data_IF_814140849902
#
_entry.id   IF_814140849902
#
_cell.length_a   1.000
_cell.length_b   1.000
_cell.length_c   1.000
_cell.angle_alpha   90.00
_cell.angle_beta   90.00
_cell.angle_gamma   90.00
#
_symmetry.space_group_name_H-M   'P 1'
#
loop_
_entity.id
_entity.type
_entity.pdbx_description
1 polymer ?
#
# COMPACT_ATOMS: atom_id res chain seq x y z
N UNK A 1 29.42 -48.55 -12.23
CA UNK A 1 29.07 -47.97 -11.27
C UNK A 1 28.02 -46.99 -11.20
N UNK A 2 26.89 -47.73 -11.18
CA UNK A 2 25.46 -47.19 -11.26
C UNK A 2 25.09 -46.35 -9.97
N UNK A 3 24.46 -44.98 -10.24
CA UNK A 3 24.32 -44.07 -9.59
C UNK A 3 23.22 -44.20 -8.85
N UNK A 4 22.41 -44.29 -7.78
CA UNK A 4 21.52 -44.57 -6.95
C UNK A 4 20.51 -44.12 -6.94
N UNK A 5 19.36 -44.38 -7.43
CA UNK A 5 17.62 -43.96 -7.98
C UNK A 5 17.25 -42.60 -7.00
N UNK A 6 17.90 -42.22 -5.88
CA UNK A 6 17.38 -41.54 -5.18
C UNK A 6 17.87 -39.59 -5.95
N UNK A 7 19.03 -39.95 -6.70
CA UNK A 7 19.98 -38.79 -7.36
C UNK A 7 18.86 -38.20 -8.78
N UNK A 8 18.26 -39.72 -9.05
CA UNK A 8 17.49 -38.84 -10.45
C UNK A 8 16.30 -38.28 -9.76
N UNK A 9 15.71 -38.90 -8.79
CA UNK A 9 14.42 -38.08 -8.32
C UNK A 9 14.46 -36.73 -7.77
N UNK A 10 15.55 -36.47 -7.34
CA UNK A 10 15.61 -34.73 -7.01
C UNK A 10 15.98 -33.97 -8.23
N UNK A 11 16.76 -34.44 -9.20
CA UNK A 11 17.06 -33.44 -10.45
C UNK A 11 15.95 -33.49 -11.34
N UNK A 12 14.69 -34.23 -11.00
CA UNK A 12 13.72 -33.95 -11.67
C UNK A 12 12.76 -32.83 -11.49
N UNK A 13 12.81 -32.66 -9.43
CA UNK A 13 12.33 -31.56 -9.38
C UNK A 13 13.09 -30.25 -9.31
N UNK A 14 14.14 -30.17 -9.73
CA UNK A 14 14.63 -29.36 -10.18
C UNK A 14 14.41 -28.48 -11.56
N UNK A 15 13.58 -29.37 -12.82
CA UNK A 15 13.35 -28.89 -13.77
C UNK A 15 12.11 -27.52 -13.38
N UNK A 16 11.51 -27.66 -12.74
CA UNK A 16 10.32 -26.51 -11.69
C UNK A 16 10.84 -25.62 -11.54
N UNK A 17 12.06 -25.64 -11.11
CA UNK A 17 12.89 -23.71 -10.81
C UNK A 17 12.96 -23.28 -11.77
N UNK A 18 13.30 -23.40 -12.97
CA UNK A 18 13.32 -22.45 -14.18
C UNK A 18 12.33 -21.89 -14.85
N UNK A 19 10.72 -22.29 -13.86
CA UNK A 19 9.83 -21.83 -14.56
C UNK A 19 9.11 -20.35 -13.11
N UNK A 20 9.90 -20.58 -12.11
CA UNK A 20 9.45 -19.51 -10.61
C UNK A 20 10.81 -18.36 -11.62
N UNK A 21 12.08 -18.30 -11.86
CA UNK A 21 13.14 -17.78 -12.23
C UNK A 21 12.36 -16.76 -13.14
N UNK A 22 11.31 -17.53 -14.48
CA UNK A 22 11.32 -15.92 -15.71
C UNK A 22 10.02 -15.99 -15.32
N UNK A 23 9.41 -16.09 -14.21
CA UNK A 23 8.04 -15.30 -14.07
C UNK A 23 8.54 -14.11 -12.99
N UNK A 24 9.44 -13.84 -11.94
CA UNK A 24 10.00 -13.07 -11.29
C UNK A 24 10.97 -11.87 -12.12
N UNK A 25 11.53 -12.18 -12.91
CA UNK A 25 12.13 -11.28 -13.80
C UNK A 25 11.13 -10.40 -14.95
N UNK A 26 9.84 -11.59 -15.26
CA UNK A 26 8.01 -10.68 -16.35
C UNK A 26 8.15 -9.23 -15.29
N UNK A 27 8.05 -9.90 -13.65
CA UNK A 27 7.44 -9.29 -13.06
C UNK A 27 8.17 -7.54 -12.47
N UNK A 28 9.43 -7.74 -12.73
CA UNK A 28 10.66 -6.73 -12.93
C UNK A 28 10.30 -5.35 -14.01
N UNK A 29 10.22 -5.82 -15.09
CA UNK A 29 10.55 -5.60 -15.83
C UNK A 29 9.01 -4.28 -16.25
N UNK A 30 7.97 -5.09 -15.70
CA UNK A 30 6.80 -3.52 -15.24
C UNK A 30 6.64 -2.39 -14.18
N UNK A 31 7.53 -2.82 -12.91
CA UNK A 31 7.62 -1.86 -12.13
C UNK A 31 8.10 -0.29 -12.53
N UNK A 32 8.88 -0.50 -13.70
CA UNK A 32 9.83 0.57 -13.77
C UNK A 32 9.91 1.19 -15.08
N UNK A 33 9.44 0.84 -15.86
CA UNK A 33 9.47 1.23 -17.73
C UNK A 33 7.77 1.85 -17.82
N UNK A 34 8.10 3.07 -18.05
CA UNK A 34 7.05 3.74 -18.40
C UNK A 34 6.76 3.89 -20.10
N UNK A 35 5.40 3.40 -20.45
CA UNK A 35 4.99 2.98 -21.71
C UNK A 35 4.11 3.77 -22.29
N UNK A 36 4.07 4.46 -23.05
CA UNK A 36 2.66 5.89 -23.56
C UNK A 36 1.59 4.66 -24.04
N UNK A 37 0.85 4.64 -23.47
CA UNK A 37 -1.01 4.42 -23.75
C UNK A 37 -1.88 5.49 -23.86
N UNK A 38 -3.14 4.72 -24.61
CA UNK A 38 -4.25 6.02 -24.80
C UNK A 38 -4.58 6.66 -23.40
N UNK A 39 -4.36 6.35 -22.34
CA UNK A 39 -4.78 6.61 -21.01
C UNK A 39 -3.47 7.05 -20.60
N UNK A 40 -1.86 7.01 -20.19
CA UNK A 40 -1.39 7.50 -20.10
C UNK A 40 0.06 7.58 -21.12
N UNK A 41 0.27 9.17 -21.33
CA UNK A 41 0.91 9.71 -22.09
C UNK A 41 1.12 10.88 -21.71
N UNK A 42 2.51 11.73 -22.25
CA UNK A 42 2.93 13.30 -21.83
C UNK A 42 1.92 14.13 -22.59
N UNK A 43 1.37 13.73 -23.56
CA UNK A 43 0.24 14.13 -24.62
C UNK A 43 -1.06 14.73 -23.08
N UNK A 44 -1.51 14.00 -22.72
CA UNK A 44 -2.75 14.48 -22.02
C UNK A 44 -2.44 15.55 -20.98
N UNK A 45 -3.05 16.74 -21.07
CA UNK A 45 -2.64 18.20 -20.36
C UNK A 45 -3.27 17.29 -18.74
N UNK A 46 -2.49 17.55 -17.58
CA UNK A 46 -2.67 17.82 -16.04
C UNK A 46 -2.67 18.97 -15.82
N UNK A 47 -3.64 19.67 -15.54
CA UNK A 47 -3.54 20.69 -14.34
C UNK A 47 -4.31 20.56 -13.44
N UNK A 48 -3.73 21.21 -11.99
CA UNK A 48 -3.97 21.44 -10.85
C UNK A 48 -5.11 22.20 -10.86
N UNK A 49 -6.49 22.12 -9.87
CA UNK A 49 -7.42 22.45 -9.65
C UNK A 49 -7.01 23.79 -9.08
N UNK A 50 -8.18 24.84 -8.30
CA UNK A 50 -7.63 26.40 -7.85
C UNK A 50 -7.48 25.92 -6.12
N UNK A 51 -8.09 25.01 -5.56
CA UNK A 51 -7.94 24.46 -4.33
C UNK A 51 -6.49 23.58 -3.67
N UNK A 52 -5.70 22.99 -4.89
CA UNK A 52 -4.66 22.34 -4.80
C UNK A 52 -3.69 23.43 -5.41
N UNK A 53 -3.60 24.29 -6.40
CA UNK A 53 -2.80 25.66 -6.55
C UNK A 53 -2.69 26.52 -5.48
N UNK A 54 -3.95 26.86 -4.54
CA UNK A 54 -3.79 27.51 -3.32
C UNK A 54 -2.78 26.60 -2.13
N UNK A 55 -3.16 25.00 -2.07
CA UNK A 55 -2.24 24.07 -1.37
C UNK A 55 -0.99 24.01 -1.35
N UNK A 56 -0.49 24.35 -2.89
CA UNK A 56 0.81 24.02 -3.18
C UNK A 56 1.35 25.49 -3.02
N UNK A 57 0.79 26.61 -2.83
CA UNK A 57 1.70 28.08 -2.56
C UNK A 57 1.77 28.42 -1.00
N UNK A 58 0.91 27.51 -0.60
CA UNK A 58 1.30 27.24 0.90
C UNK A 58 2.36 26.27 1.29
N UNK A 59 2.23 25.28 0.69
CA UNK A 59 3.10 23.76 1.14
C UNK A 59 4.69 24.41 0.48
N UNK A 60 5.01 25.52 -0.82
CA UNK A 60 6.41 25.90 -1.06
C UNK A 60 6.85 26.80 -0.29
N UNK A 61 5.74 27.66 0.47
CA UNK A 61 6.41 28.34 1.69
C UNK A 61 7.14 27.74 3.07
N UNK A 62 6.73 26.54 3.01
CA UNK A 62 7.22 25.60 4.26
C UNK A 62 8.53 25.60 3.94
N UNK A 63 9.00 25.12 2.79
CA UNK A 63 10.99 25.15 2.35
C UNK A 63 11.53 26.50 2.36
N UNK A 64 12.58 26.52 2.89
CA UNK A 64 14.00 27.87 2.11
C UNK A 64 13.44 28.13 1.32
N UNK A 65 14.44 29.20 0.61
CA UNK A 65 14.35 29.51 -0.36
C UNK A 65 15.85 28.59 -1.09
N UNK A 66 15.71 28.55 -2.44
CA UNK A 66 16.81 27.54 -2.89
C UNK A 66 16.47 25.95 -2.48
N UNK A 67 15.37 25.50 -2.15
CA UNK A 67 15.53 24.40 -1.13
C UNK A 67 13.52 23.77 -1.47
N UNK A 68 13.04 24.16 -2.22
CA UNK A 68 11.77 24.09 -2.67
C UNK A 68 11.44 22.66 -3.06
N UNK A 69 12.32 22.07 -3.59
CA UNK A 69 12.38 20.71 -4.01
C UNK A 69 11.64 19.57 -3.59
N UNK A 70 12.06 20.44 -2.10
CA UNK A 70 11.50 19.46 -1.06
C UNK A 70 9.84 18.80 -0.79
N UNK A 71 9.25 19.71 -1.62
CA UNK A 71 7.70 19.36 -1.98
C UNK A 71 7.04 18.61 -2.13
N UNK A 72 8.49 18.00 -3.56
CA UNK A 72 8.13 17.17 -4.36
C UNK A 72 6.86 15.76 -4.11
N UNK A 73 7.16 15.10 -2.89
CA UNK A 73 6.19 14.31 -2.64
C UNK A 73 4.82 14.62 -1.96
N UNK A 74 4.76 15.84 -1.21
CA UNK A 74 3.61 16.55 -0.90
C UNK A 74 2.63 17.26 -2.65
N UNK A 75 3.37 17.31 -3.20
CA UNK A 75 2.77 17.60 -4.60
C UNK A 75 2.26 16.29 -5.55
N UNK A 76 3.26 15.75 -5.45
CA UNK A 76 2.54 14.22 -6.04
C UNK A 76 1.53 13.76 -5.32
N UNK A 77 1.41 13.47 -4.02
CA UNK A 77 0.61 13.21 -3.16
C UNK A 77 -0.72 14.04 -3.67
N UNK A 78 -0.63 15.24 -4.15
CA UNK A 78 -1.88 16.05 -4.39
C UNK A 78 -2.65 15.82 -5.40
N UNK A 79 -1.61 15.59 -6.44
CA UNK A 79 -1.59 14.90 -7.96
C UNK A 79 -2.44 14.03 -7.75
N UNK A 80 -2.17 12.71 -7.22
CA UNK A 80 -2.71 11.35 -6.98
C UNK A 80 -4.15 11.66 -6.79
N UNK A 81 -4.17 12.50 -5.24
CA UNK A 81 -5.37 12.28 -4.76
C UNK A 81 -6.72 13.69 -5.90
N UNK A 82 -6.15 14.26 -6.58
CA UNK A 82 -6.93 14.99 -7.50
C UNK A 82 -7.51 14.10 -8.73
N UNK A 83 -6.34 13.13 -9.19
CA UNK A 83 -6.65 12.23 -10.22
C UNK A 83 -7.04 11.18 -10.17
N UNK A 84 -7.00 10.33 -8.68
CA UNK A 84 -7.46 9.23 -8.43
C UNK A 84 -6.21 8.43 -8.75
N UNK A 85 -4.83 8.75 -9.19
CA UNK A 85 -3.69 8.01 -9.77
C UNK A 85 -2.63 9.03 -10.09
N UNK A 86 -1.11 8.41 -10.35
CA UNK A 86 -0.30 9.58 -10.60
C UNK A 86 0.03 9.29 -12.67
N UNK A 87 -0.25 10.02 -13.26
CA UNK A 87 0.22 9.67 -14.47
C UNK A 87 1.45 10.73 -14.77
N UNK A 88 1.60 9.73 -16.01
CA UNK A 88 2.67 11.05 -16.60
C UNK A 88 3.25 12.43 -16.68
N UNK A 89 1.82 12.73 -17.11
CA UNK A 89 1.85 14.59 -17.34
C UNK A 89 1.96 15.00 -15.99
N UNK A 90 1.08 14.28 -14.93
CA UNK A 90 0.80 14.98 -13.77
C UNK A 90 2.73 15.16 -13.21
N UNK A 91 3.33 14.09 -13.32
CA UNK A 91 4.29 14.05 -12.86
C UNK A 91 5.54 15.26 -13.42
N UNK A 92 5.20 15.53 -15.01
CA UNK A 92 5.70 16.47 -15.48
C UNK A 92 5.33 17.91 -14.96
N UNK A 93 3.59 18.23 -14.83
CA UNK A 93 3.58 18.83 -14.18
C UNK A 93 4.61 19.28 -12.75
N UNK A 94 4.53 18.72 -11.85
CA UNK A 94 4.96 18.85 -10.84
C UNK A 94 6.09 19.29 -10.97
N UNK A 95 7.42 18.39 -11.80
CA UNK A 95 8.89 19.21 -12.30
C UNK A 95 8.83 20.38 -12.74
N UNK A 96 7.61 20.80 -13.35
CA UNK A 96 7.69 22.52 -13.64
C UNK A 96 7.72 23.60 -12.64
N UNK A 97 6.69 22.94 -11.75
CA UNK A 97 6.60 23.86 -10.55
C UNK A 97 7.91 23.72 -9.42
N UNK A 98 8.03 22.84 -9.48
CA UNK A 98 9.07 22.81 -8.52
C UNK A 98 10.80 23.26 -9.34
N UNK A 99 10.82 23.51 -10.74
CA UNK A 99 12.10 23.76 -11.85
C UNK A 99 13.07 22.32 -11.25
N UNK A 100 12.55 21.26 -11.56
CA UNK A 100 13.76 19.80 -11.68
C UNK A 100 13.29 19.50 -12.47
N UNK A 101 14.07 18.50 -12.93
CA UNK A 101 14.55 17.73 -14.42
C UNK A 101 13.64 16.55 -14.01
N UNK A 102 12.05 16.03 -15.01
CA UNK A 102 11.52 14.79 -15.19
C UNK A 102 12.23 13.73 -14.39
N UNK A 103 13.52 13.58 -14.28
CA UNK A 103 13.75 12.59 -14.11
C UNK A 103 13.79 12.19 -12.75
N UNK A 104 13.99 13.23 -11.78
CA UNK A 104 13.49 13.51 -10.64
C UNK A 104 12.53 13.15 -9.99
N UNK A 105 11.99 13.74 -10.37
CA UNK A 105 10.75 12.64 -9.94
C UNK A 105 10.06 11.73 -10.69
N UNK A 106 10.58 10.88 -11.74
CA UNK A 106 10.65 9.62 -11.77
C UNK A 106 10.89 8.77 -10.46
N UNK A 107 12.31 9.38 -10.55
CA UNK A 107 13.01 8.57 -8.64
C UNK A 107 12.10 8.62 -8.03
N UNK A 108 11.46 9.65 -7.44
CA UNK A 108 10.42 9.35 -6.44
C UNK A 108 9.64 8.50 -6.14
N UNK A 109 8.69 9.43 -7.51
CA UNK A 109 7.01 8.39 -8.20
C UNK A 109 7.40 6.93 -8.02
N UNK A 110 9.20 6.70 -8.58
CA UNK A 110 8.89 4.71 -8.84
C UNK A 110 9.36 4.31 -7.45
N UNK A 111 9.97 5.01 -6.95
CA UNK A 111 10.85 4.64 -5.37
C UNK A 111 9.95 4.27 -4.32
N UNK A 112 8.55 5.19 -4.06
CA UNK A 112 7.41 5.08 -2.78
C UNK A 112 6.30 4.41 -3.60
N UNK A 113 6.16 2.94 -3.00
CA UNK A 113 5.02 1.89 -3.04
C UNK A 113 4.06 2.85 -3.51
N UNK A 114 3.43 3.74 -2.56
CA UNK A 114 2.14 4.54 -2.43
C UNK A 114 1.48 5.49 -3.57
N UNK A 115 2.82 5.69 -4.33
CA UNK A 115 2.53 6.45 -5.80
C UNK A 115 1.79 5.38 -7.25
N UNK A 116 0.77 5.48 -7.00
CA UNK A 116 0.00 4.85 -7.93
C UNK A 116 0.02 5.05 -9.62
N UNK A 117 1.16 4.71 -10.13
CA UNK A 117 1.57 5.18 -11.61
C UNK A 117 0.73 4.24 -12.94
N UNK A 118 -0.56 3.63 -12.24
CA UNK A 118 -1.53 3.02 -12.72
C UNK A 118 -3.02 3.49 -12.80
N UNK A 119 -4.02 3.28 -13.28
CA UNK A 119 -5.28 3.61 -12.74
C UNK A 119 -5.71 2.49 -12.13
N UNK A 120 -6.41 3.40 -10.85
CA UNK A 120 -6.77 2.64 -9.97
C UNK A 120 -8.43 2.80 -10.15
N UNK A 121 -8.81 1.90 -9.61
CA UNK A 121 -10.40 1.85 -9.04
C UNK A 121 -11.00 3.08 -7.59
N UNK A 122 -11.95 3.24 -7.58
CA UNK A 122 -12.59 4.05 -6.66
C UNK A 122 -11.89 3.45 -4.87
N UNK A 123 -12.08 2.54 -4.77
CA UNK A 123 -11.45 1.56 -3.77
C UNK A 123 -10.07 0.87 -4.22
N UNK A 124 -9.08 1.15 -3.61
CA UNK A 124 -7.48 0.79 -3.52
C UNK A 124 -8.03 -0.40 -2.26
N UNK A 125 -8.05 -1.48 -2.60
CA UNK A 125 -8.06 -2.49 -1.47
C UNK A 125 -6.48 -3.12 -1.00
N UNK A 126 -5.57 -2.53 -0.16
CA UNK A 126 -4.40 -3.17 0.16
C UNK A 126 -4.30 -4.25 1.33
N UNK A 127 -3.70 -5.47 1.23
CA UNK A 127 -4.11 -6.55 1.75
C UNK A 127 -2.27 -6.83 2.54
N UNK A 128 -2.45 -6.98 3.67
CA UNK A 128 -1.44 -7.44 4.57
C UNK A 128 -1.01 -8.78 4.42
N UNK A 129 -0.01 -9.27 3.42
CA UNK A 129 0.32 -10.76 3.50
C UNK A 129 1.70 -11.06 3.94
N UNK A 130 1.82 -10.21 4.90
CA UNK A 130 3.44 -10.18 5.73
C UNK A 130 3.33 -11.43 6.72
N UNK A 131 4.27 -12.21 6.89
CA UNK A 131 4.82 -12.85 8.34
C UNK A 131 3.60 -13.40 9.53
N UNK A 132 3.03 -12.01 9.98
CA UNK A 132 2.16 -12.13 11.10
C UNK A 132 0.86 -12.51 10.15
N UNK A 133 0.49 -11.86 9.16
CA UNK A 133 -0.46 -11.81 8.94
C UNK A 133 -0.80 -13.27 8.12
N UNK A 134 -0.21 -13.48 7.66
CA UNK A 134 -0.14 -14.87 7.02
C UNK A 134 -0.06 -16.09 8.18
N UNK A 135 0.35 -16.05 9.14
CA UNK A 135 0.72 -16.99 10.38
C UNK A 135 -1.06 -17.14 10.49
N UNK A 136 -1.68 -16.07 10.59
CA UNK A 136 -3.15 -16.01 10.86
C UNK A 136 -4.30 -15.49 9.69
N UNK A 137 -3.37 -16.63 8.85
CA UNK A 137 -4.36 -16.54 7.65
C UNK A 137 -4.68 -15.71 6.67
N UNK A 138 -4.04 -14.67 6.70
CA UNK A 138 -4.03 -13.71 5.39
C UNK A 138 -4.88 -14.22 4.19
N UNK A 139 -4.12 -15.26 3.47
CA UNK A 139 -4.28 -16.04 2.28
C UNK A 139 -6.23 -15.99 2.37
N UNK A 140 -6.44 -16.28 3.03
CA UNK A 140 -8.15 -16.94 3.53
C UNK A 140 -9.12 -15.47 3.30
N UNK A 141 -8.42 -14.07 3.47
CA UNK A 141 -9.30 -12.90 3.43
C UNK A 141 -8.27 -12.74 1.80
N UNK A 142 -7.48 -12.87 1.47
CA UNK A 142 -7.04 -12.70 0.18
C UNK A 142 -8.09 -13.18 -0.64
N UNK A 143 -8.27 -14.74 -0.17
CA UNK A 143 -9.18 -15.32 -1.35
C UNK A 143 -10.92 -14.82 -1.57
N UNK A 144 -11.67 -14.38 -0.23
CA UNK A 144 -12.49 -14.21 0.42
C UNK A 144 -12.95 -12.51 -0.93
N UNK A 145 -11.68 -11.47 -0.27
CA UNK A 145 -11.74 -10.30 -1.49
C UNK A 145 -12.08 -10.28 -2.83
N UNK A 146 -10.73 -11.23 -3.49
CA UNK A 146 -11.07 -11.92 -4.77
C UNK A 146 -12.38 -12.01 -4.87
N UNK A 147 -13.22 -13.16 -4.49
CA UNK A 147 -14.62 -13.52 -4.63
C UNK A 147 -15.44 -12.14 -4.48
N UNK A 148 -15.25 -11.72 -3.47
CA UNK A 148 -16.40 -10.81 -3.37
C UNK A 148 -16.46 -9.52 -4.65
N UNK A 149 -15.24 -8.95 -4.51
CA UNK A 149 -14.69 -7.91 -5.77
C UNK A 149 -14.67 -8.55 -7.12
N UNK A 150 -14.91 -10.02 -7.74
CA UNK A 150 -14.68 -10.44 -8.99
C UNK A 150 -12.86 -10.04 -9.52
N UNK A 151 -12.03 -9.87 -8.91
CA UNK A 151 -11.26 -9.18 -9.10
C UNK A 151 -9.95 -9.26 -8.77
N UNK A 152 -8.51 -9.99 -9.54
CA UNK A 152 -7.42 -10.86 -9.19
C UNK A 152 -6.74 -9.01 -8.49
N UNK A 153 -5.47 -10.08 -8.39
CA UNK A 153 -4.74 -8.77 -7.10
C UNK A 153 -3.90 -8.80 -8.40
N UNK A 154 -3.72 -7.16 -8.00
CA UNK A 154 -3.13 -6.31 -9.41
C UNK A 154 -3.59 -5.92 -10.52
N UNK A 155 -5.05 -6.08 -10.46
CA UNK A 155 -5.99 -5.99 -11.07
C UNK A 155 -6.79 -4.82 -10.93
N UNK A 156 -7.79 -3.91 -11.81
CA UNK A 156 -8.69 -3.56 -11.66
C UNK A 156 -10.15 -3.77 -11.35
N UNK A 157 -11.32 -4.18 -11.11
CA UNK A 157 -11.92 -4.41 -11.19
C UNK A 157 -13.06 -3.89 -12.72
N UNK A 158 -13.93 -4.66 -13.21
CA UNK A 158 -14.16 -4.28 -14.45
C UNK A 158 -15.66 -3.17 -14.71
N UNK A 159 -16.52 -2.31 -12.96
CA UNK A 159 -16.77 -2.09 -12.93
C UNK A 159 -16.29 -0.45 -12.81
N UNK A 160 -14.71 -1.05 -12.23
CA UNK A 160 -13.56 0.36 -11.83
C UNK A 160 -13.82 0.38 -10.57
N UNK A 161 -14.57 -0.20 -9.92
CA UNK A 161 -14.85 0.13 -8.44
C UNK A 161 -13.63 -0.12 -7.25
N UNK A 162 -13.17 -1.67 -7.74
CA UNK A 162 -11.86 -2.07 -6.73
C UNK A 162 -10.80 -2.16 -7.51
N UNK A 163 -9.50 -1.76 -7.07
CA UNK A 163 -8.50 -2.56 -7.19
C UNK A 163 -7.57 -3.25 -6.11
N UNK A 164 -7.06 -4.54 -6.47
CA UNK A 164 -6.66 -5.13 -5.42
C UNK A 164 -5.34 -5.09 -5.28
N UNK A 165 -4.81 -5.14 -4.12
CA UNK A 165 -2.99 -5.24 -4.05
C UNK A 165 -2.28 -5.53 -2.54
N UNK A 166 -1.55 -6.78 -2.72
CA UNK A 166 -0.96 -7.27 -1.76
C UNK A 166 0.48 -6.25 -1.50
N UNK A 167 0.27 -5.95 0.03
CA UNK A 167 0.98 -5.09 0.04
C UNK A 167 2.31 -5.38 1.88
N UNK A 168 3.51 -4.40 1.53
CA UNK A 168 3.59 -5.33 2.37
C UNK A 168 3.00 -4.76 4.15
N UNK A 169 4.15 -4.72 5.09
CA UNK A 169 3.87 -4.60 6.47
C UNK A 169 2.76 -2.92 6.72
N UNK A 170 1.39 -4.06 7.04
CA UNK A 170 0.71 -2.19 7.68
C UNK A 170 1.25 -1.71 9.15
N UNK A 171 1.83 -1.93 9.86
CA UNK A 171 1.81 -1.70 11.01
C UNK A 171 1.44 -2.63 12.25
N UNK A 172 0.11 -3.04 11.72
CA UNK A 172 -1.07 -3.43 12.54
C UNK A 172 -0.91 -4.75 13.06
N UNK A 173 0.07 -5.23 13.07
CA UNK A 173 0.87 -6.93 13.35
C UNK A 173 -0.32 -7.60 14.30
N UNK A 174 -0.37 -7.24 15.56
CA UNK A 174 -1.07 -7.29 16.91
C UNK A 174 -2.57 -7.82 16.92
N UNK A 175 -3.50 -7.36 15.55
CA UNK A 175 -4.65 -7.66 15.10
C UNK A 175 -4.76 -8.30 13.41
N UNK A 176 -3.89 -8.98 13.81
CA UNK A 176 -3.52 -9.36 11.80
C UNK A 176 -5.24 -10.26 11.97
N UNK A 177 -5.07 -10.88 10.83
CA UNK A 177 -4.96 -10.35 9.71
C UNK A 177 -5.76 -8.78 9.47
N UNK A 178 -5.13 -8.22 8.34
CA UNK A 178 -5.78 -7.15 7.62
C UNK A 178 -6.03 -6.54 6.70
N UNK A 179 -6.43 -5.72 5.70
CA UNK A 179 -6.06 -4.80 5.04
C UNK A 179 -6.34 -3.44 5.00
N UNK A 180 -5.93 -2.64 4.06
CA UNK A 180 -6.64 -0.91 4.37
C UNK A 180 -7.18 -0.62 2.66
N UNK A 181 -8.03 0.04 3.22
CA UNK A 181 -8.54 0.62 1.93
C UNK A 181 -8.16 2.17 1.50
N UNK A 182 -7.50 2.40 0.19
CA UNK A 182 -6.86 3.79 -0.52
C UNK A 182 -5.90 3.66 0.27
N UNK A 183 -5.12 4.84 0.83
CA UNK A 183 -4.64 5.21 1.72
C UNK A 183 -4.69 6.02 3.07
N UNK A 184 -6.06 5.97 3.47
CA UNK A 184 -6.84 6.40 4.73
C UNK A 184 -6.37 5.53 5.72
N UNK A 185 -4.91 5.11 6.37
CA UNK A 185 -4.79 4.54 7.39
C UNK A 185 -5.74 4.30 8.84
N UNK A 186 -5.89 5.77 9.08
CA UNK A 186 -6.66 6.12 10.13
C UNK A 186 -7.99 5.49 10.05
N UNK A 187 -8.60 6.01 9.08
CA UNK A 187 -10.00 5.69 8.97
C UNK A 187 -10.90 4.40 8.19
N UNK A 188 -9.86 4.23 7.58
CA UNK A 188 -10.14 2.47 6.27
C UNK A 188 -9.14 1.24 6.76
N UNK A 189 -8.12 1.34 7.53
CA UNK A 189 -7.70 0.43 8.04
C UNK A 189 -8.59 -0.66 8.96
N UNK A 190 -8.92 -1.79 8.55
CA UNK A 190 -9.64 -3.04 8.75
C UNK A 190 -8.88 -4.15 9.61
N UNK A 191 -9.23 -4.08 10.94
CA UNK A 191 -8.09 -5.20 11.13
C UNK A 191 -8.82 -6.68 11.84
N UNK A 192 -8.14 -7.71 12.83
CA UNK A 192 -8.57 -9.09 13.01
C UNK A 192 -9.79 -9.16 12.04
N UNK A 193 -9.34 -9.23 10.74
CA UNK A 193 -10.16 -9.78 9.59
C UNK A 193 -11.01 -11.30 10.05
N UNK A 194 -11.88 -11.72 9.42
CA UNK A 194 -12.32 -13.00 9.05
C UNK A 194 -12.98 -13.17 7.69
N UNK A 195 -12.80 -14.33 6.71
CA UNK A 195 -13.26 -14.41 5.16
C UNK A 195 -15.19 -13.25 5.05
N UNK A 196 -15.81 -13.84 6.38
CA UNK A 196 -17.12 -13.20 6.56
C UNK A 196 -17.03 -11.44 7.25
N UNK A 197 -16.47 -11.55 7.25
CA UNK A 197 -15.76 -9.78 7.66
C UNK A 197 -15.55 -9.13 7.01
N UNK A 198 -14.35 -9.51 5.87
CA UNK A 198 -14.07 -9.26 4.77
C UNK A 198 -15.04 -8.91 4.01
N UNK A 199 -15.89 -10.04 3.84
CA UNK A 199 -16.59 -10.20 2.82
C UNK A 199 -17.32 -8.90 2.60
N UNK A 200 -18.07 -8.72 4.33
CA UNK A 200 -19.19 -7.68 4.65
C UNK A 200 -19.01 -6.57 4.24
N UNK A 201 -17.73 -6.61 4.68
CA UNK A 201 -16.93 -5.19 4.44
C UNK A 201 -16.96 -5.04 3.08
N UNK A 202 -16.59 -5.29 2.05
CA UNK A 202 -16.36 -5.40 0.65
C UNK A 202 -17.68 -4.75 -0.49
N UNK A 203 -18.83 -5.71 0.60
CA UNK A 203 -20.27 -5.30 0.56
C UNK A 203 -20.75 -3.86 0.61
N UNK A 204 -20.68 -3.42 1.84
CA UNK A 204 -20.25 -2.27 2.36
C UNK A 204 -19.93 -0.85 1.54
N UNK A 205 -18.48 -1.02 1.25
CA UNK A 205 -17.98 -0.45 -0.21
C UNK A 205 -18.88 -0.13 -1.39
N UNK A 206 -19.83 -1.23 -1.61
CA UNK A 206 -20.06 -1.43 -2.90
C UNK A 206 -21.34 -0.57 -2.64
N UNK A 207 -22.17 -0.61 -2.07
CA UNK A 207 -23.39 0.41 -1.41
C UNK A 207 -22.76 1.73 -0.64
N UNK A 208 -22.10 2.05 -1.34
CA UNK A 208 -21.36 3.28 -0.39
C UNK A 208 -20.69 3.43 0.41
N UNK A 209 -21.06 2.50 1.69
CA UNK A 209 -21.12 2.93 2.94
C UNK A 209 -19.81 2.84 3.39
N UNK A 210 -19.34 3.51 4.91
CA UNK A 210 -18.22 3.81 5.59
C UNK A 210 -18.42 2.27 6.65
N UNK A 211 -17.61 1.32 6.61
CA UNK A 211 -17.58 0.34 7.65
C UNK A 211 -16.52 0.91 8.50
N UNK A 212 -16.57 0.87 10.18
CA UNK A 212 -16.06 1.46 11.07
C UNK A 212 -14.96 0.95 10.74
N UNK A 213 -13.70 1.95 11.44
CA UNK A 213 -12.30 1.01 11.09
C UNK A 213 -11.84 0.55 12.53
N UNK A 214 -10.55 -0.11 12.47
CA UNK A 214 -9.96 -0.91 13.62
C UNK A 214 -10.49 -2.13 13.52
N UNK A 215 -10.20 -2.72 15.33
CA UNK A 215 -11.01 -4.70 15.20
C UNK A 215 -12.19 -4.76 14.48
N UNK A 216 -12.13 -5.43 14.16
CA UNK A 216 -13.40 -6.07 13.45
C UNK A 216 -14.62 -6.86 14.34
N UNK A 217 -13.53 -7.85 14.99
CA UNK A 217 -14.52 -8.96 15.75
C UNK A 217 -13.57 -9.16 17.63
N UNK A 218 -12.99 -7.88 17.63
CA UNK A 218 -12.74 -8.09 19.17
C UNK A 218 -13.28 -5.70 19.90
N UNK A 219 -13.69 -6.10 21.05
CA UNK A 219 -13.85 -4.95 21.31
C UNK A 219 -12.76 -4.02 21.77
N UNK A 220 -11.55 -4.35 21.51
CA UNK A 220 -10.81 -3.78 21.71
C UNK A 220 -10.70 -2.94 20.92
N UNK A 221 -10.06 -1.01 21.42
CA UNK A 221 -9.99 0.04 20.98
C UNK A 221 -8.41 0.25 19.52
N UNK A 222 -8.14 -0.79 20.75
CA UNK A 222 -5.93 -0.55 19.70
C UNK A 222 -5.53 -2.28 19.52
N UNK A 223 -4.19 -2.35 19.52
CA UNK A 223 -3.46 -3.21 19.60
C UNK A 223 -3.03 -3.41 21.05
N UNK A 224 -4.01 -3.70 22.19
CA UNK A 224 -3.87 -4.05 23.24
C UNK A 224 -4.33 -5.70 23.39
N UNK A 225 -3.51 -6.63 24.42
CA UNK A 225 -3.74 -7.64 24.57
C UNK A 225 -4.96 -8.30 25.20
N UNK A 226 -5.68 -9.26 24.07
CA UNK A 226 -6.77 -9.54 24.26
C UNK A 226 -7.23 -10.22 25.60
N UNK A 227 -5.95 -10.07 26.29
CA UNK A 227 -6.19 -11.24 27.84
C UNK A 227 -6.23 -10.06 28.84
N UNK A 228 -5.95 -8.84 28.41
CA UNK A 228 -5.48 -7.24 29.29
C UNK A 228 -4.03 -7.12 29.10
N UNK A 229 -3.75 -6.22 30.07
CA UNK A 229 -2.25 -6.19 29.77
C UNK A 229 -1.21 -6.50 29.98
N UNK A 230 -0.31 -7.25 29.78
CA UNK A 230 0.85 -8.01 30.43
C UNK A 230 1.86 -7.15 30.85
N UNK A 231 1.98 -6.14 30.48
CA UNK A 231 2.78 -4.86 31.26
C UNK A 231 2.54 -3.87 31.59
N UNK A 232 3.19 -3.00 32.74
CA UNK A 232 2.34 -1.83 32.71
C UNK A 232 1.07 -1.76 33.93
N UNK A 233 1.39 -3.06 34.45
CA UNK A 233 0.15 -3.45 35.30
C UNK A 233 0.01 -2.78 36.53
N UNK A 234 1.27 -2.06 37.31
CA UNK A 234 1.54 -1.33 38.39
C UNK A 234 1.46 0.28 37.70
N UNK A 235 1.26 0.93 38.86
CA UNK A 235 1.56 2.79 38.78
C UNK A 235 2.86 2.64 38.30
N UNK A 236 3.07 3.54 37.23
CA UNK A 236 4.57 4.37 36.98
C UNK A 236 5.54 4.23 38.45
N UNK A 237 6.88 3.84 38.38
CA UNK A 237 7.78 4.85 39.71
C UNK A 237 7.51 6.09 39.28
N UNK A 238 7.63 6.40 40.57
CA UNK A 238 8.33 7.71 40.67
C UNK A 238 9.82 8.86 40.00
N UNK A 239 9.54 10.17 39.51
CA UNK A 239 10.92 10.51 38.85
C UNK A 239 12.07 10.52 39.57
N UNK A 240 12.81 9.45 38.70
CA UNK A 240 14.20 9.36 38.85
C UNK A 240 14.50 7.82 39.34
N UNK A 241 13.45 7.22 39.08
CA UNK A 241 13.64 5.82 38.80
C UNK A 241 14.61 5.23 37.36
N UNK A 242 15.18 4.21 37.64
CA UNK A 242 16.15 3.80 36.07
C UNK A 242 16.95 4.70 35.83
N UNK A 243 17.22 6.28 36.71
CA UNK A 243 18.24 7.34 36.34
C UNK A 243 19.56 6.46 36.76
N UNK A 244 20.40 6.44 35.83
CA UNK A 244 21.97 6.35 35.71
C UNK A 244 22.46 7.09 37.35
N UNK A 245 22.91 6.23 38.48
CA UNK A 245 23.71 7.12 39.31
C UNK A 245 24.73 7.91 38.92
N UNK A 246 25.59 7.63 37.82
CA UNK A 246 26.64 8.24 37.53
C UNK A 246 26.29 9.79 36.53
N UNK A 247 25.23 9.56 36.55
CA UNK A 247 24.53 10.79 35.27
C UNK A 247 23.83 12.48 36.70
#
# INVERSE_FOLDING_TARGET
>A
MFLPLHIIHTLAKCKNARGLYTSTIRMSDQLFIHRDSEIDNPSIPFEFNEANKKRIAALLKIYPEGHKRGAMIPLLDLAQRQHGWLPISAMHKVAEILNVPHMRVYEVATFYTMFNRRPMGKYHVQICTCTPCWLRDSDSIVEAVIKATNCKVGEMSADKLFTISEVECLGACANAPMFQVNDDYYYLLQEDLTPESATAIINAFKKGERPPPGPQNSPRFAADPASGLTSLTSPPPGPGFGVRSDL
#
